data_IF_345208110131
#
_entry.id   IF_345208110131
#
_cell.length_a   1.000
_cell.length_b   1.000
_cell.length_c   1.000
_cell.angle_alpha   90.00
_cell.angle_beta   90.00
_cell.angle_gamma   90.00
#
_symmetry.space_group_name_H-M   'P 1'
#
loop_
_entity.id
_entity.type
_entity.pdbx_description
1 polymer ?
#
# COMPACT_ATOMS: atom_id res chain seq x y z
N UNK A 1 -16.03 39.49 -1.99
CA UNK A 1 -17.07 38.57 -0.94
C UNK A 1 -16.75 37.47 -1.09
N UNK A 2 -17.51 37.10 -2.36
CA UNK A 2 -17.72 35.95 -3.22
C UNK A 2 -16.49 35.33 -4.02
N UNK A 3 -15.44 35.72 -3.73
CA UNK A 3 -13.92 35.11 -4.25
C UNK A 3 -13.85 34.28 -3.01
N UNK A 4 -14.20 34.88 -1.82
CA UNK A 4 -13.41 33.86 -0.35
C UNK A 4 -13.95 32.48 -0.50
N UNK A 5 -15.13 32.24 -1.25
CA UNK A 5 -15.92 31.33 -1.25
C UNK A 5 -15.01 29.91 -2.51
N UNK A 6 -14.38 30.64 -3.14
CA UNK A 6 -13.98 29.92 -4.63
C UNK A 6 -12.42 29.54 -3.79
N UNK A 7 -11.60 30.05 -2.84
CA UNK A 7 -10.14 30.35 -2.60
C UNK A 7 -10.44 28.99 -1.57
N UNK A 8 -11.68 28.95 -0.82
CA UNK A 8 -11.89 27.92 0.06
C UNK A 8 -12.00 26.48 -0.16
N UNK A 9 -12.39 26.35 -2.01
CA UNK A 9 -12.87 25.21 -2.65
C UNK A 9 -11.41 24.65 -3.19
N UNK A 10 -10.24 25.59 -3.36
CA UNK A 10 -9.24 25.38 -4.12
C UNK A 10 -8.54 24.85 -2.49
N UNK A 11 -8.17 25.09 -1.57
CA UNK A 11 -7.43 24.87 -0.35
C UNK A 11 -7.91 23.09 0.25
N UNK A 12 -9.72 23.15 -0.24
CA UNK A 12 -9.83 21.54 0.06
C UNK A 12 -8.88 20.84 -0.70
N UNK A 13 -8.82 21.07 -1.90
CA UNK A 13 -8.34 19.93 -3.38
C UNK A 13 -6.75 19.96 -2.62
N UNK A 14 -5.89 20.78 -2.06
CA UNK A 14 -4.11 20.72 -2.00
C UNK A 14 -4.71 20.22 -0.72
N UNK A 15 -5.25 20.36 0.17
CA UNK A 15 -4.80 19.42 1.25
C UNK A 15 -5.31 18.41 1.41
N UNK A 16 -6.09 17.87 0.75
CA UNK A 16 -6.55 16.01 0.50
C UNK A 16 -4.61 15.88 -0.10
N UNK A 17 -4.28 16.06 -1.12
CA UNK A 17 -3.46 15.71 -1.52
C UNK A 17 -1.98 15.73 -0.33
N UNK A 18 -1.98 16.75 0.75
CA UNK A 18 -1.06 16.89 1.33
C UNK A 18 -1.15 15.39 2.53
N UNK A 19 -2.37 14.61 2.68
CA UNK A 19 -2.71 14.37 3.98
C UNK A 19 -2.41 12.46 3.75
N UNK A 20 -1.46 12.60 3.08
CA UNK A 20 -1.00 10.89 2.81
C UNK A 20 0.07 11.11 3.96
N UNK A 21 0.43 10.30 4.59
CA UNK A 21 1.87 9.96 5.90
C UNK A 21 3.06 9.60 5.29
N UNK A 22 3.52 10.23 5.95
CA UNK A 22 5.20 9.88 5.45
C UNK A 22 5.91 8.43 5.35
N UNK A 23 6.22 7.83 4.48
CA UNK A 23 6.93 6.66 4.06
C UNK A 23 7.80 6.03 5.59
N UNK A 24 6.95 4.95 5.62
CA UNK A 24 8.22 4.05 7.06
C UNK A 24 8.03 2.86 6.73
N UNK A 25 9.03 2.27 7.52
CA UNK A 25 9.79 1.14 7.56
C UNK A 25 8.26 -0.27 7.48
N UNK A 26 8.51 -1.48 7.21
CA UNK A 26 7.59 -2.20 7.17
C UNK A 26 8.08 -2.50 8.97
N UNK A 27 9.36 -2.52 9.82
CA UNK A 27 9.28 -2.98 11.01
C UNK A 27 8.57 -1.51 11.80
N UNK A 28 8.51 -0.53 11.53
CA UNK A 28 7.84 0.62 12.12
C UNK A 28 6.31 0.68 11.90
N UNK A 29 5.88 0.02 10.65
CA UNK A 29 4.27 -0.30 10.81
C UNK A 29 3.95 -1.22 11.28
N UNK A 30 4.93 -2.19 11.46
CA UNK A 30 4.06 -3.61 12.39
C UNK A 30 4.14 -2.90 14.12
N UNK A 31 4.25 -2.21 14.47
CA UNK A 31 3.54 -0.96 15.59
C UNK A 31 2.69 -0.18 15.44
N UNK A 32 2.35 -0.15 14.19
CA UNK A 32 1.00 0.90 14.43
C UNK A 32 -0.24 0.52 13.82
N UNK A 33 -0.56 -0.69 14.51
CA UNK A 33 -1.75 -1.23 14.25
C UNK A 33 -3.16 -0.74 14.75
N UNK A 34 -3.88 -0.63 13.70
CA UNK A 34 -5.10 0.16 13.26
C UNK A 34 -5.02 1.72 13.28
N UNK A 35 -3.47 2.31 12.55
CA UNK A 35 -3.39 4.10 11.98
C UNK A 35 -3.33 3.31 10.50
N UNK A 36 -3.38 4.54 10.19
CA UNK A 36 -3.40 4.73 8.31
C UNK A 36 -1.66 5.48 8.36
N UNK A 37 -0.81 4.76 7.63
CA UNK A 37 0.70 4.38 7.79
C UNK A 37 0.69 4.55 6.02
N UNK A 38 1.61 4.40 5.52
CA UNK A 38 2.07 4.30 3.89
C UNK A 38 3.41 3.85 4.48
N UNK A 39 3.55 2.59 4.00
CA UNK A 39 4.80 1.82 3.96
C UNK A 39 5.43 1.87 2.87
N UNK A 40 7.03 1.95 3.65
CA UNK A 40 7.78 1.79 1.88
C UNK A 40 8.81 0.31 1.96
N UNK A 41 8.46 -0.57 0.75
CA UNK A 41 8.67 -1.95 1.01
C UNK A 41 9.44 -2.66 -0.10
N UNK A 42 10.46 -3.05 -0.03
CA UNK A 42 10.86 -3.89 -1.11
C UNK A 42 9.87 -5.54 -1.28
N UNK A 43 9.48 -5.44 -2.10
CA UNK A 43 8.41 -7.01 -1.88
C UNK A 43 9.26 -8.03 -2.72
N UNK A 44 9.96 -8.36 -1.35
CA UNK A 44 11.06 -9.95 -1.83
C UNK A 44 10.30 -11.08 -2.28
N UNK A 45 8.73 -11.59 -1.59
CA UNK A 45 8.57 -12.66 -2.31
C UNK A 45 7.03 -12.07 -2.19
N UNK A 46 6.23 -13.42 -3.23
CA UNK A 46 4.82 -13.09 -3.46
C UNK A 46 3.95 -14.10 -3.37
N UNK A 47 2.93 -14.35 -3.07
CA UNK A 47 2.29 -15.47 -2.85
C UNK A 47 0.25 -15.93 -3.26
N UNK A 48 -0.06 -16.61 -3.13
CA UNK A 48 -1.73 -16.40 -3.49
C UNK A 48 -1.91 -17.26 -4.57
N UNK A 49 -3.45 -17.54 -4.49
CA UNK A 49 -3.94 -17.80 -6.06
C UNK A 49 -4.90 -16.61 -6.42
N UNK A 50 -6.11 -16.97 -6.12
CA UNK A 50 -7.02 -16.14 -6.50
C UNK A 50 -7.17 -14.68 -5.84
N UNK A 51 -6.03 -14.62 -4.40
CA UNK A 51 -5.52 -13.78 -3.79
C UNK A 51 -4.28 -13.22 -3.81
N UNK A 52 -3.80 -12.04 -3.95
CA UNK A 52 -2.23 -11.64 -3.67
C UNK A 52 -1.49 -11.51 -2.68
N UNK A 53 -0.54 -11.99 -2.28
CA UNK A 53 0.37 -11.37 -1.17
C UNK A 53 1.62 -10.87 -1.37
N UNK A 54 1.73 -10.14 -1.30
CA UNK A 54 3.18 -9.34 -0.99
C UNK A 54 4.04 -9.30 -0.11
N UNK A 55 5.10 -9.78 -0.07
CA UNK A 55 5.81 -9.64 1.56
C UNK A 55 6.84 -8.80 1.49
N UNK A 56 7.64 -8.36 2.48
CA UNK A 56 8.87 -7.82 2.92
C UNK A 56 9.64 -8.74 3.26
N UNK A 57 9.51 -9.88 3.26
CA UNK A 57 10.80 -10.95 3.65
C UNK A 57 9.93 -11.92 2.65
N UNK A 58 11.30 -13.05 2.28
CA UNK A 58 11.08 -14.09 1.41
C UNK A 58 10.61 -15.34 2.32
N UNK A 59 10.76 -15.41 3.02
CA UNK A 59 9.87 -16.39 4.16
C UNK A 59 8.58 -15.76 4.68
N UNK A 60 7.83 -15.47 4.20
CA UNK A 60 6.22 -15.11 4.86
C UNK A 60 5.99 -15.37 6.38
N UNK A 61 6.63 -16.91 6.62
CA UNK A 61 6.51 -16.94 7.79
C UNK A 61 7.51 -16.52 9.08
N UNK A 62 8.04 -15.23 8.55
CA UNK A 62 8.69 -14.66 9.75
C UNK A 62 8.26 -13.72 9.99
N UNK A 63 8.17 -13.46 11.82
CA UNK A 63 7.53 -12.48 12.37
C UNK A 63 7.99 -10.93 12.19
N UNK A 64 9.07 -11.08 10.70
CA UNK A 64 9.65 -9.48 10.49
C UNK A 64 8.93 -9.07 9.37
N UNK A 65 8.08 -10.52 8.56
CA UNK A 65 7.35 -9.98 7.20
C UNK A 65 5.92 -9.74 7.89
N UNK A 66 5.70 -8.30 6.87
CA UNK A 66 4.61 -7.38 6.59
C UNK A 66 4.51 -7.83 5.03
N UNK A 67 2.58 -8.00 5.25
CA UNK A 67 2.15 -8.68 3.91
C UNK A 67 1.16 -7.08 3.61
N UNK A 68 1.19 -7.28 2.56
CA UNK A 68 0.47 -6.31 1.35
C UNK A 68 -0.79 -7.19 1.05
N UNK A 69 -2.04 -7.40 1.66
CA UNK A 69 -3.20 -7.84 0.55
C UNK A 69 -4.11 -7.63 -0.38
N UNK A 70 -3.55 -8.00 -1.00
CA UNK A 70 -4.22 -8.12 -2.59
C UNK A 70 -5.63 -9.17 -2.70
N UNK A 71 -6.92 -8.47 -2.67
CA UNK A 71 -7.88 -9.79 -2.99
C UNK A 71 -8.42 -9.56 -4.05
N UNK A 72 -9.10 -10.94 -4.12
CA UNK A 72 -9.59 -10.90 -5.77
C UNK A 72 -10.50 -9.81 -6.47
N UNK A 73 -11.11 -8.80 -5.88
CA UNK A 73 -11.48 -7.57 -6.28
C UNK A 73 -10.98 -6.77 -6.37
N UNK A 74 -9.87 -6.51 -6.03
CA UNK A 74 -8.81 -5.72 -6.15
C UNK A 74 -7.72 -5.96 -7.28
N UNK A 75 -7.58 -7.43 -7.52
CA UNK A 75 -6.67 -7.69 -8.46
C UNK A 75 -7.72 -7.60 -9.78
N UNK A 76 -8.83 -7.80 -9.84
CA UNK A 76 -9.94 -7.24 -10.92
C UNK A 76 -9.40 -5.80 -11.51
N UNK A 77 -9.57 -4.71 -10.27
CA UNK A 77 -9.34 -3.92 -10.70
C UNK A 77 -8.09 -3.31 -10.93
N UNK A 78 -7.05 -3.83 -10.66
CA UNK A 78 -5.93 -4.01 -10.92
C UNK A 78 -5.42 -4.55 -12.85
N UNK A 79 -6.48 -5.47 -13.08
CA UNK A 79 -6.09 -5.82 -14.24
C UNK A 79 -6.93 -4.69 -15.03
N UNK A 80 -7.60 -3.96 -14.67
CA UNK A 80 -8.14 -3.16 -15.46
C UNK A 80 -7.63 -1.80 -16.00
N UNK A 81 -6.50 -1.76 -15.10
CA UNK A 81 -5.74 -0.76 -14.64
C UNK A 81 -4.41 -0.98 -15.38
N UNK A 82 -4.24 -2.05 -15.76
CA UNK A 82 -2.69 -2.48 -16.61
C UNK A 82 -2.30 -3.12 -16.20
N UNK A 83 -2.10 -3.90 -14.79
CA UNK A 83 -1.97 -4.77 -14.00
C UNK A 83 -2.28 -5.97 -14.24
N UNK A 84 -2.17 -6.95 -15.29
CA UNK A 84 -2.53 -8.09 -15.27
C UNK A 84 -2.70 -9.23 -13.71
N UNK A 85 -0.70 -9.19 -13.80
CA UNK A 85 -0.22 -10.19 -12.89
C UNK A 85 -0.01 -9.36 -11.39
N UNK A 86 -0.38 -9.11 -10.73
CA UNK A 86 0.18 -7.88 -9.60
C UNK A 86 1.27 -8.91 -9.00
N UNK A 87 1.26 -10.25 -8.73
CA UNK A 87 2.39 -10.79 -8.39
C UNK A 87 3.30 -10.73 -8.96
N UNK A 88 3.70 -10.72 -10.29
CA UNK A 88 4.59 -11.09 -10.80
C UNK A 88 5.21 -9.20 -11.31
N UNK A 89 4.08 -8.44 -11.38
CA UNK A 89 4.13 -6.81 -11.77
C UNK A 89 5.15 -6.18 -10.28
N UNK A 90 4.75 -6.80 -8.55
CA UNK A 90 5.23 -6.43 -7.95
C UNK A 90 6.80 -6.63 -7.59
N UNK A 91 6.95 -7.77 -7.37
CA UNK A 91 7.81 -8.53 -7.07
C UNK A 91 9.53 -7.93 -7.28
N UNK A 92 10.12 -8.07 -6.40
CA UNK A 92 11.67 -7.57 -6.22
C UNK A 92 11.13 -5.74 -6.76
N UNK A 93 10.12 -5.15 -6.62
CA UNK A 93 10.18 -3.79 -6.69
C UNK A 93 9.71 -3.11 -5.49
N UNK A 94 10.45 -1.76 -5.26
CA UNK A 94 9.92 -1.32 -3.93
C UNK A 94 8.93 -0.71 -4.52
N UNK A 95 8.07 -0.41 -3.05
CA UNK A 95 6.79 -0.50 -3.03
C UNK A 95 6.16 0.78 -1.78
N UNK A 96 5.31 1.87 -2.34
CA UNK A 96 4.88 2.54 -1.56
C UNK A 96 3.06 2.05 -1.25
N UNK A 97 2.74 1.94 0.02
CA UNK A 97 1.34 1.76 -0.06
C UNK A 97 1.01 2.16 1.50
N UNK A 98 -0.33 3.08 1.01
CA UNK A 98 -0.80 3.65 2.19
C UNK A 98 -2.12 2.64 2.58
N UNK A 99 -2.49 2.66 3.51
CA UNK A 99 -3.81 2.21 4.48
C UNK A 99 -3.46 1.93 5.99
N UNK A 100 -4.62 1.32 6.40
CA UNK A 100 -4.33 1.17 7.50
C UNK A 100 -4.02 -0.44 8.06
N UNK A 101 -2.67 -0.24 9.55
CA UNK A 101 -2.29 -1.53 9.52
C UNK A 101 -3.09 -2.32 10.47
N UNK A 102 -3.61 -3.67 9.64
CA UNK A 102 -4.91 -4.62 10.50
C UNK A 102 -3.69 -5.92 11.02
N UNK A 103 -4.01 -6.71 11.94
CA UNK A 103 -3.79 -7.74 12.29
C UNK A 103 -4.62 -8.99 11.89
N UNK A 104 -3.89 -9.72 11.12
CA UNK A 104 -4.74 -10.84 10.67
C UNK A 104 -4.03 -12.51 11.26
N UNK A 105 -4.29 -12.92 11.87
CA UNK A 105 -3.86 -13.84 12.66
C UNK A 105 -2.73 -13.85 13.14
N UNK A 106 -2.60 -12.62 13.96
CA UNK A 106 -1.35 -12.23 14.42
C UNK A 106 -0.42 -11.08 13.98
N UNK A 107 -0.41 -11.49 12.59
CA UNK A 107 0.85 -11.08 11.65
C UNK A 107 -0.21 -9.42 11.50
N UNK A 108 1.07 -8.44 10.90
CA UNK A 108 0.61 -7.12 10.37
C UNK A 108 0.17 -7.13 9.00
N UNK A 109 -0.90 -6.52 8.43
CA UNK A 109 -1.11 -6.15 7.16
C UNK A 109 -1.70 -4.58 6.83
N UNK A 110 -1.55 -4.87 5.30
CA UNK A 110 -2.13 -3.83 5.23
C UNK A 110 -3.08 -4.56 3.75
N UNK A 111 -4.82 -4.38 3.46
CA UNK A 111 -5.41 -4.93 2.72
C UNK A 111 -5.99 -3.59 2.25
N UNK A 112 -5.31 -3.94 0.99
CA UNK A 112 -5.48 -2.50 -0.22
C UNK A 112 -6.97 -2.58 -0.35
N UNK A 113 -7.72 -1.77 -1.18
CA UNK A 113 -9.41 -2.02 -1.73
C UNK A 113 -9.30 -1.11 -2.99
N UNK A 114 -7.73 -0.72 -3.19
CA UNK A 114 -8.34 0.65 -4.63
C UNK A 114 -6.37 0.86 -5.34
N UNK A 115 -6.46 0.19 -6.38
CA UNK A 115 -5.18 -0.21 -7.08
C UNK A 115 -4.23 1.47 -6.71
N UNK A 116 -4.63 2.58 -6.38
CA UNK A 116 -3.98 3.87 -6.42
C UNK A 116 -3.59 3.38 -4.80
N UNK A 117 -3.56 2.63 -4.25
CA UNK A 117 -3.18 2.60 -3.11
C UNK A 117 -1.40 2.31 -3.04
N UNK A 118 -1.26 1.52 -3.89
CA UNK A 118 -0.05 1.03 -4.05
C UNK A 118 0.60 1.98 -5.51
N UNK A 119 1.81 2.13 -5.26
CA UNK A 119 2.49 2.56 -6.42
C UNK A 119 4.19 2.32 -6.20
N UNK A 120 4.68 1.95 -7.45
CA UNK A 120 6.32 1.85 -7.62
C UNK A 120 7.11 2.74 -7.44
N UNK A 121 7.95 3.13 -6.30
CA UNK A 121 8.89 3.60 -6.04
C UNK A 121 10.72 3.52 -7.48
N UNK A 122 10.65 4.38 -8.02
CA UNK A 122 11.63 4.14 -9.02
C UNK A 122 12.84 4.94 -8.49
N UNK A 123 14.03 3.70 -7.54
CA UNK A 123 14.90 3.95 -6.64
C UNK A 123 16.20 3.93 -7.51
N UNK A 124 17.00 5.38 -7.86
CA UNK A 124 18.15 5.41 -8.37
C UNK A 124 18.93 4.80 -6.98
N UNK A 125 20.07 4.20 -7.72
CA UNK A 125 21.19 4.20 -6.21
C UNK A 125 22.21 4.92 -6.99
#
# INVERSE_FOLDING_TARGET
MRLLAILTVLYSSIAFAEDAPKPITPAVASTKIKEKVTVEMLVKSTGGRENCYLNSEEDFKLDSNFTIFINKDVKEKMKKAGIDNPAEHFKQKTIQVTGTVILFEKKPRISITEPEQIKIIDKKS
#
